data_IF_955441912926
#
_entry.id   IF_955441912926
#
_cell.length_a   1.000
_cell.length_b   1.000
_cell.length_c   1.000
_cell.angle_alpha   90.00
_cell.angle_beta   90.00
_cell.angle_gamma   90.00
#
_symmetry.space_group_name_H-M   'P 1'
#
loop_
_entity.id
_entity.type
_entity.pdbx_description
1 polymer ?
#
# COMPACT_ATOMS: atom_id res chain seq x y z
N UNK A 1 -14.83 6.62 20.61
CA UNK A 1 -13.70 6.16 19.62
C UNK A 1 -14.08 6.84 18.21
N UNK A 2 -12.94 7.00 17.49
CA UNK A 2 -13.28 7.75 16.29
C UNK A 2 -13.63 6.56 15.34
N UNK A 3 -14.67 6.82 14.38
CA UNK A 3 -14.87 5.98 13.53
C UNK A 3 -15.80 7.38 12.55
N UNK A 4 -15.12 6.77 11.21
CA UNK A 4 -15.42 7.52 9.87
C UNK A 4 -16.63 6.40 9.67
N UNK A 5 -17.94 6.73 9.01
CA UNK A 5 -19.28 5.80 8.47
C UNK A 5 -18.96 6.06 6.46
N UNK A 6 -19.02 5.36 5.98
CA UNK A 6 -18.41 4.70 4.46
C UNK A 6 -19.98 5.14 4.04
N UNK A 7 -20.28 5.37 2.92
CA UNK A 7 -21.13 5.80 2.29
C UNK A 7 -22.41 4.31 1.55
N UNK A 8 -21.68 3.29 2.37
CA UNK A 8 -22.19 2.16 2.39
C UNK A 8 -22.75 1.72 3.73
N UNK A 9 -22.60 2.48 5.30
CA UNK A 9 -23.03 2.35 5.87
C UNK A 9 -21.84 1.76 6.86
N UNK A 10 -20.55 1.17 6.58
CA UNK A 10 -19.54 0.47 7.24
C UNK A 10 -18.74 1.84 7.85
N UNK A 11 -18.33 1.31 9.45
CA UNK A 11 -17.83 2.19 10.03
C UNK A 11 -16.20 2.01 10.41
N UNK A 12 -15.66 2.41 9.60
CA UNK A 12 -13.89 2.56 9.95
C UNK A 12 -13.34 3.17 11.10
N UNK A 13 -12.47 2.32 11.96
CA UNK A 13 -11.96 3.05 13.08
C UNK A 13 -10.76 3.79 12.52
N UNK A 14 -10.40 4.37 13.18
CA UNK A 14 -9.31 5.43 13.07
C UNK A 14 -8.39 5.93 14.30
N UNK A 15 -7.37 5.98 14.06
CA UNK A 15 -6.25 6.75 15.01
C UNK A 15 -5.43 8.16 14.25
N UNK A 16 -5.58 9.14 14.98
CA UNK A 16 -5.00 10.30 14.28
C UNK A 16 -3.83 11.14 15.56
N UNK A 17 -2.95 11.08 15.20
CA UNK A 17 -2.30 12.04 15.81
C UNK A 17 -1.20 13.43 15.06
N UNK A 18 -1.10 14.70 15.57
CA UNK A 18 -0.20 15.30 15.32
C UNK A 18 -1.19 16.50 14.15
N UNK A 19 -0.54 17.72 13.65
CA UNK A 19 -1.37 18.39 13.10
C UNK A 19 -0.37 18.59 11.98
N UNK A 20 -1.18 19.56 10.77
CA UNK A 20 -0.52 19.92 9.83
C UNK A 20 -1.26 19.19 8.10
N UNK A 21 -0.11 19.04 7.25
CA UNK A 21 -0.86 18.34 5.99
C UNK A 21 -1.09 17.09 6.21
N UNK A 22 -2.33 16.57 5.84
CA UNK A 22 -2.67 15.63 6.04
C UNK A 22 -2.01 13.95 5.57
N UNK A 23 -1.40 13.12 6.08
CA UNK A 23 -0.45 11.69 5.78
C UNK A 23 -1.42 10.47 6.36
N UNK A 24 -1.57 9.64 5.62
CA UNK A 24 -3.17 8.68 5.39
C UNK A 24 -1.96 7.80 5.55
N UNK A 25 -1.78 6.80 6.05
CA UNK A 25 -1.19 5.38 6.37
C UNK A 25 -2.56 4.34 6.52
N UNK A 26 -2.20 3.22 5.21
CA UNK A 26 -3.09 2.12 4.86
C UNK A 26 -2.58 1.04 4.49
N UNK A 27 -3.02 0.10 5.65
CA UNK A 27 -2.38 -1.32 6.55
C UNK A 27 -2.19 -2.36 4.62
N UNK A 28 -1.03 -3.15 5.58
CA UNK A 28 -1.09 -4.32 4.37
C UNK A 28 -2.35 -5.31 4.70
N UNK A 29 -2.63 -6.77 4.23
CA UNK A 29 -3.26 -7.76 4.69
C UNK A 29 -3.07 -8.57 6.11
N UNK A 30 -2.30 -9.10 6.37
CA UNK A 30 -1.41 -9.03 7.56
C UNK A 30 -1.26 -8.32 9.10
N UNK A 31 -1.61 -6.57 8.70
CA UNK A 31 -1.75 -5.89 9.68
C UNK A 31 -2.69 -4.65 9.77
N UNK A 32 -2.90 -3.91 10.50
CA UNK A 32 -4.21 -3.20 10.76
C UNK A 32 -3.08 -1.81 11.30
N UNK A 33 -4.05 -0.35 11.60
CA UNK A 33 -4.21 0.19 11.98
C UNK A 33 -2.19 0.36 12.49
N UNK A 34 -2.18 -0.09 13.80
CA UNK A 34 -1.17 -0.13 14.75
C UNK A 34 -0.08 -0.60 13.64
N UNK A 35 0.04 -1.37 12.62
CA UNK A 35 1.40 -1.48 12.08
C UNK A 35 2.53 -0.06 11.79
N UNK A 36 1.81 0.96 11.60
CA UNK A 36 1.95 2.24 11.19
C UNK A 36 2.71 2.97 12.73
N UNK A 37 2.76 2.15 13.59
CA UNK A 37 3.06 3.30 14.96
C UNK A 37 5.03 3.65 14.81
N UNK A 38 5.49 3.05 14.16
CA UNK A 38 6.42 3.61 14.24
C UNK A 38 6.91 4.82 13.26
N UNK A 39 5.65 4.79 12.14
CA UNK A 39 5.55 5.73 11.36
C UNK A 39 4.30 7.10 11.78
N UNK A 40 3.94 6.89 12.72
CA UNK A 40 3.49 7.99 13.58
C UNK A 40 3.97 8.83 14.14
N UNK A 41 5.04 8.20 15.08
CA UNK A 41 5.68 8.76 16.20
C UNK A 41 6.77 9.73 15.37
N UNK A 42 6.94 9.35 14.49
CA UNK A 42 8.14 10.19 13.64
C UNK A 42 7.24 11.18 12.83
N UNK A 43 6.43 10.92 11.93
CA UNK A 43 5.88 11.73 11.12
C UNK A 43 4.59 12.95 11.96
N UNK A 44 4.22 12.49 13.25
CA UNK A 44 3.41 13.09 13.80
C UNK A 44 3.42 14.49 14.40
N UNK A 45 5.10 14.85 13.99
CA UNK A 45 5.93 15.94 14.51
C UNK A 45 5.78 17.26 13.48
N UNK A 46 5.08 17.01 12.73
CA UNK A 46 5.05 17.69 11.10
C UNK A 46 3.62 17.64 10.67
N UNK A 47 3.24 16.42 10.50
CA UNK A 47 1.85 15.90 9.51
C UNK A 47 0.58 15.55 10.84
N UNK A 48 -0.27 15.77 10.21
CA UNK A 48 -1.62 15.22 10.75
C UNK A 48 -1.93 13.84 10.09
N UNK A 49 -1.28 12.84 10.93
CA UNK A 49 -1.26 11.07 10.90
C UNK A 49 -2.75 10.54 11.07
N UNK A 50 -3.10 10.14 10.32
CA UNK A 50 -3.98 9.03 10.30
C UNK A 50 -3.93 7.90 9.73
N UNK A 51 -4.18 6.30 10.62
CA UNK A 51 -4.01 5.40 10.34
C UNK A 51 -5.41 4.86 10.47
N UNK A 52 -5.65 3.78 9.78
CA UNK A 52 -6.96 3.37 9.86
C UNK A 52 -7.45 1.85 9.96
N UNK A 53 -8.00 1.01 10.40
CA UNK A 53 -8.00 -0.40 10.27
C UNK A 53 -9.40 -0.32 9.05
N UNK A 54 -8.95 -1.14 7.65
CA UNK A 54 -9.61 -1.23 6.97
C UNK A 54 -11.14 -1.87 7.13
N UNK A 55 -11.92 -2.00 6.12
CA UNK A 55 -13.21 -3.24 6.16
C UNK A 55 -12.84 -4.38 6.49
N UNK A 56 -13.27 -5.00 7.57
CA UNK A 56 -13.01 -6.86 8.18
C UNK A 56 -12.27 -6.56 9.29
N UNK A 57 -11.03 -5.31 9.29
CA UNK A 57 -10.19 -5.51 10.60
C UNK A 57 -10.71 -4.94 11.52
N UNK A 58 -10.71 -5.26 12.81
CA UNK A 58 -11.36 -4.88 13.87
C UNK A 58 -10.00 -3.72 14.28
N UNK A 59 -10.55 -2.37 14.99
CA UNK A 59 -11.97 -2.16 15.23
C UNK A 59 -13.39 -1.93 14.29
N UNK A 60 -12.95 -1.38 13.29
CA UNK A 60 -13.64 -1.34 12.14
C UNK A 60 -14.70 -2.14 12.03
N UNK A 61 -16.12 -1.97 11.59
CA UNK A 61 -16.83 -3.22 11.24
C UNK A 61 -16.27 -4.17 10.32
N UNK A 62 -16.98 -5.82 10.84
CA UNK A 62 -16.52 -6.66 9.55
C UNK A 62 -17.87 -6.82 9.02
N UNK A 63 -18.04 -6.33 7.80
CA UNK A 63 -19.64 -6.80 6.88
C UNK A 63 -19.80 -8.36 6.70
N UNK A 64 -20.81 -8.23 7.01
CA UNK A 64 -21.36 -10.10 6.59
C UNK A 64 -20.83 -10.36 5.10
N UNK A 65 -21.00 -11.48 4.61
CA UNK A 65 -20.70 -12.37 3.55
C UNK A 65 -21.91 -11.57 2.50
N UNK A 66 -21.14 -11.19 1.48
CA UNK A 66 -22.00 -10.69 0.31
C UNK A 66 -22.13 -9.41 0.11
N UNK A 67 -21.65 -8.45 1.61
CA UNK A 67 -20.99 -7.71 1.23
C UNK A 67 -20.11 -6.80 0.36
N UNK A 68 -19.82 -5.95 -0.07
CA UNK A 68 -18.57 -5.82 -0.85
C UNK A 68 -16.87 -5.46 -0.09
N UNK A 69 -16.06 -6.65 -0.86
CA UNK A 69 -14.78 -7.02 -0.31
C UNK A 69 -13.91 -6.44 -1.55
N UNK A 70 -14.10 -5.68 -2.58
CA UNK A 70 -13.54 -5.42 -3.78
C UNK A 70 -12.61 -4.15 -3.63
N UNK A 71 -11.25 -4.53 -4.75
CA UNK A 71 -10.33 -3.43 -4.55
C UNK A 71 -11.26 -2.39 -5.01
N UNK A 72 -12.23 -2.02 -6.04
CA UNK A 72 -13.40 -0.69 -5.87
C UNK A 72 -13.64 -0.26 -5.00
N UNK A 73 -14.11 -1.23 -3.42
CA UNK A 73 -14.88 -0.55 -2.47
C UNK A 73 -13.70 -0.09 -1.70
N UNK A 74 -12.09 -1.04 -1.48
CA UNK A 74 -11.13 -0.08 -0.78
C UNK A 74 -10.44 0.96 -0.93
N UNK A 75 -10.28 1.49 -2.05
CA UNK A 75 -10.22 2.88 -2.76
C UNK A 75 -11.43 4.02 -2.39
N UNK A 76 -12.59 3.46 -2.43
CA UNK A 76 -13.68 4.10 -2.38
C UNK A 76 -14.20 4.39 -1.08
N UNK A 77 -13.26 3.61 0.38
CA UNK A 77 -13.49 3.57 1.57
C UNK A 77 -12.53 4.93 2.16
N UNK A 78 -11.08 4.58 1.50
CA UNK A 78 -10.30 5.67 1.37
C UNK A 78 -10.60 6.96 1.35
N UNK A 79 -11.35 6.90 0.40
CA UNK A 79 -12.16 8.84 -0.09
C UNK A 79 -13.08 8.64 0.64
N UNK A 80 -13.88 7.82 1.46
CA UNK A 80 -15.51 7.82 2.29
C UNK A 80 -14.82 8.63 4.00
N UNK A 81 -13.20 7.72 3.70
CA UNK A 81 -12.79 8.49 5.38
C UNK A 81 -11.97 9.73 4.87
N UNK A 82 -11.37 10.09 4.10
CA UNK A 82 -11.09 11.45 3.72
C UNK A 82 -12.21 12.55 4.05
N UNK A 83 -13.44 12.23 3.65
CA UNK A 83 -14.90 12.72 2.75
C UNK A 83 -15.25 13.23 4.57
N UNK A 84 -15.05 11.90 5.14
CA UNK A 84 -15.64 12.20 6.94
C UNK A 84 -14.69 12.86 7.99
N UNK A 85 -13.42 13.14 7.22
CA UNK A 85 -12.51 13.75 8.09
C UNK A 85 -12.04 15.22 7.68
N UNK A 86 -12.87 15.66 6.75
CA UNK A 86 -12.77 17.03 6.11
C UNK A 86 -11.98 17.78 5.43
N UNK A 87 -10.88 16.10 4.96
CA UNK A 87 -9.44 15.80 4.12
C UNK A 87 -9.66 16.49 2.52
N UNK A 88 -9.20 17.54 2.19
CA UNK A 88 -9.41 18.16 0.58
C UNK A 88 -8.43 17.09 -0.36
N UNK A 89 -7.49 16.62 0.30
CA UNK A 89 -6.03 16.45 -0.21
C UNK A 89 -5.24 15.89 1.05
N UNK A 90 -4.72 14.46 0.84
CA UNK A 90 -3.85 14.06 1.65
C UNK A 90 -2.13 13.91 0.60
N UNK A 91 -1.32 13.06 1.38
CA UNK A 91 -0.53 12.38 1.55
C UNK A 91 -0.47 11.27 1.38
N UNK A 92 -1.17 10.11 0.67
CA UNK A 92 -1.34 8.70 0.70
C UNK A 92 -0.10 7.56 0.91
N UNK A 93 0.31 6.98 1.92
CA UNK A 93 0.83 5.95 2.15
C UNK A 93 0.51 4.18 2.33
N UNK A 94 0.61 3.47 1.68
CA UNK A 94 0.53 2.67 1.56
C UNK A 94 1.30 1.00 1.64
N UNK A 95 0.90 0.40 2.30
CA UNK A 95 1.75 -1.04 1.82
C UNK A 95 0.96 -2.27 1.42
N UNK A 96 1.31 -3.23 0.64
CA UNK A 96 0.66 -3.97 0.29
C UNK A 96 -0.50 -4.18 -0.76
N UNK A 97 -1.47 -4.83 0.53
CA UNK A 97 -2.83 -4.50 -0.11
C UNK A 97 -3.15 -2.68 0.29
N UNK A 98 -2.87 -2.05 1.23
CA UNK A 98 -3.01 -1.05 0.87
C UNK A 98 -1.99 0.24 0.04
N UNK A 99 -1.06 -0.63 -0.69
CA UNK A 99 -0.57 0.04 -1.27
C UNK A 99 -1.31 -0.04 -2.84
N UNK A 100 -2.34 -1.40 -3.04
CA UNK A 100 -2.82 -1.57 -4.41
C UNK A 100 -4.22 -0.06 -3.99
N UNK A 101 -4.64 0.29 -2.78
CA UNK A 101 -5.85 1.30 -2.37
C UNK A 101 -5.54 2.19 -2.63
N UNK A 102 -3.77 2.61 -2.73
CA UNK A 102 -3.38 4.10 -3.07
C UNK A 102 -3.49 4.44 -4.29
N UNK A 103 -2.67 3.23 -4.53
CA UNK A 103 -2.65 3.02 -6.40
C UNK A 103 -4.28 3.55 -7.41
N UNK A 104 -5.10 2.33 -6.95
CA UNK A 104 -6.81 2.74 -7.71
C UNK A 104 -7.21 4.33 -7.15
N UNK A 105 -6.89 4.52 -5.80
CA UNK A 105 -7.25 6.26 -5.27
C UNK A 105 -6.32 7.24 -6.59
N UNK A 106 -4.83 6.24 -6.76
CA UNK A 106 -4.55 7.23 -7.46
C UNK A 106 -4.79 7.58 -9.12
N UNK A 107 -5.43 6.20 -9.65
CA UNK A 107 -6.44 6.23 -10.76
C UNK A 107 -7.59 7.15 -11.30
N UNK A 108 -8.49 7.15 -9.90
CA UNK A 108 -9.61 7.64 -9.50
C UNK A 108 -9.21 9.81 -9.55
N UNK A 109 -8.31 9.85 -8.54
CA UNK A 109 -8.13 11.20 -8.08
C UNK A 109 -6.90 11.71 -8.38
N UNK A 110 -6.07 10.92 -9.03
CA UNK A 110 -4.47 11.42 -8.89
C UNK A 110 -3.70 12.25 -10.77
N UNK A 111 -5.28 11.93 -10.96
CA UNK A 111 -5.07 12.06 -12.67
C UNK A 111 -4.70 13.37 -13.23
N UNK A 112 -4.45 14.23 -14.36
CA UNK A 112 -4.30 15.22 -14.76
C UNK A 112 -5.65 16.09 -15.06
N UNK A 113 -6.36 17.29 -15.10
CA UNK A 113 -7.09 18.10 -15.10
C UNK A 113 -8.13 17.92 -14.39
N UNK A 114 -7.88 16.73 -12.64
CA UNK A 114 -9.54 17.05 -11.91
C UNK A 114 -8.33 17.44 -10.82
N UNK A 115 -8.96 18.53 -9.71
CA UNK A 115 -8.71 18.89 -8.94
C UNK A 115 -8.54 17.35 -7.61
N UNK A 116 -6.83 17.24 -7.91
CA UNK A 116 -5.90 15.56 -7.43
C UNK A 116 -6.62 15.22 -5.62
N UNK A 117 -6.92 15.21 -5.08
CA UNK A 117 -7.30 14.32 -3.95
C UNK A 117 -6.31 14.00 -3.26
N UNK A 118 -5.01 13.22 -4.54
CA UNK A 118 -3.40 12.77 -3.33
C UNK A 118 -2.88 13.70 -3.74
N UNK A 119 -2.17 14.14 -2.77
CA UNK A 119 -0.85 15.17 -2.95
C UNK A 119 0.22 14.58 -3.17
N UNK A 120 1.03 13.17 -2.50
CA UNK A 120 1.18 12.32 -3.47
C UNK A 120 1.14 10.85 -3.01
N UNK A 121 1.50 9.59 -3.61
CA UNK A 121 1.31 8.70 -3.21
C UNK A 121 2.77 7.57 -2.89
N UNK A 122 2.53 7.41 -1.99
CA UNK A 122 3.94 5.97 -1.36
C UNK A 122 3.42 4.61 -1.66
N UNK A 123 3.96 3.73 -2.63
CA UNK A 123 3.21 2.50 -3.00
C UNK A 123 4.51 1.59 -2.84
N UNK A 124 4.26 0.72 -0.94
CA UNK A 124 5.07 0.08 -0.51
C UNK A 124 4.51 -1.31 -0.55
N UNK A 125 5.56 -2.26 -0.90
CA UNK A 125 5.62 -3.58 -1.23
C UNK A 125 4.46 -3.62 -1.95
N UNK A 126 4.12 -3.10 -2.90
CA UNK A 126 3.13 -3.34 -3.84
C UNK A 126 2.85 -3.88 -5.26
N UNK A 127 2.36 -5.34 -5.20
CA UNK A 127 3.17 -5.85 -6.23
C UNK A 127 2.46 -7.59 -6.23
N UNK A 128 2.61 -8.21 -5.00
CA UNK A 128 2.42 -9.44 -4.96
C UNK A 128 1.42 -10.12 -5.75
N UNK A 129 1.09 -11.00 -6.75
CA UNK A 129 0.51 -11.75 -7.00
C UNK A 129 -0.43 -10.93 -8.54
N UNK A 130 0.86 -9.99 -9.39
CA UNK A 130 0.07 -9.27 -10.28
C UNK A 130 1.04 -9.80 -11.35
N UNK A 131 2.09 -10.06 -11.36
CA UNK A 131 3.09 -11.04 -12.48
C UNK A 131 1.97 -11.80 -13.17
N UNK A 132 2.35 -11.75 -14.60
CA UNK A 132 1.48 -12.66 -15.07
C UNK A 132 1.75 -14.51 -14.94
N UNK A 133 2.84 -14.77 -14.80
CA UNK A 133 3.38 -15.94 -14.63
C UNK A 133 2.31 -16.48 -13.70
N UNK A 134 2.33 -16.16 -12.46
CA UNK A 134 1.32 -16.21 -11.07
C UNK A 134 0.17 -15.33 -10.66
N UNK A 135 -0.12 -14.90 -11.84
CA UNK A 135 -1.64 -14.26 -11.69
C UNK A 135 -2.52 -15.07 -11.22
N UNK A 136 -2.69 -16.15 -12.20
CA UNK A 136 -4.46 -16.83 -11.93
C UNK A 136 -3.93 -17.64 -10.48
N UNK A 137 -2.68 -18.16 -10.31
CA UNK A 137 -2.50 -19.11 -9.21
C UNK A 137 -2.37 -18.08 -7.81
N UNK A 138 -2.04 -17.05 -7.74
CA UNK A 138 -2.19 -15.94 -6.12
C UNK A 138 -3.96 -16.07 -6.23
N UNK A 139 -4.67 -16.08 -7.50
CA UNK A 139 -6.30 -15.51 -7.28
C UNK A 139 -6.43 -17.07 -6.99
N UNK A 140 -6.16 -18.41 -7.05
CA UNK A 140 -6.82 -19.23 -6.20
C UNK A 140 -6.17 -20.13 -5.11
N UNK A 141 -4.85 -19.56 -4.76
CA UNK A 141 -4.37 -19.58 -3.60
C UNK A 141 -4.95 -18.67 -2.56
N UNK A 142 -5.38 -17.31 -2.94
CA UNK A 142 -6.19 -16.25 -1.93
C UNK A 142 -7.04 -16.74 -1.81
N UNK A 143 -8.34 -17.70 -2.45
CA UNK A 143 -9.76 -18.51 -2.34
C UNK A 143 -9.33 -19.87 -1.35
N UNK A 144 -7.96 -20.27 -1.43
CA UNK A 144 -7.83 -21.23 -0.92
C UNK A 144 -7.68 -20.79 0.70
N UNK A 145 -6.56 -19.57 0.62
CA UNK A 145 -6.63 -19.01 2.05
C UNK A 145 -7.74 -18.74 2.45
N UNK A 146 -8.59 -18.17 1.84
CA UNK A 146 -9.88 -17.71 2.85
C UNK A 146 -10.64 -18.65 3.45
N UNK A 147 -10.58 -19.96 2.60
CA UNK A 147 -11.41 -21.13 3.53
C UNK A 147 -11.02 -21.66 4.35
N UNK A 148 -9.57 -21.70 4.47
CA UNK A 148 -8.53 -22.46 5.40
C UNK A 148 -8.79 -21.05 6.72
N UNK A 149 -8.99 -19.55 6.60
CA UNK A 149 -9.14 -19.13 7.55
C UNK A 149 -10.47 -18.73 8.32
N UNK A 150 -11.43 -19.31 7.37
CA UNK A 150 -13.03 -18.90 7.70
C UNK A 150 -12.80 -20.42 8.54
N UNK A 151 -12.64 -21.51 8.30
CA UNK A 151 -12.86 -22.77 9.01
C UNK A 151 -11.65 -22.53 10.32
N UNK A 152 -10.34 -22.60 10.41
CA UNK A 152 -9.27 -22.31 11.03
C UNK A 152 -9.17 -21.47 12.25
N UNK A 153 -9.55 -20.30 11.45
CA UNK A 153 -9.41 -19.25 12.42
C UNK A 153 -7.96 -18.14 12.29
N UNK A 154 -8.05 -17.31 12.49
CA UNK A 154 -7.11 -16.41 12.60
C UNK A 154 -5.76 -16.98 13.29
N UNK A 155 -5.67 -17.73 14.59
CA UNK A 155 -4.88 -18.24 14.78
C UNK A 155 -3.67 -18.64 14.31
N UNK A 156 -4.60 -19.56 12.91
CA UNK A 156 -4.10 -20.63 11.60
C UNK A 156 -3.54 -19.57 10.81
N UNK A 157 -4.16 -18.48 10.54
CA UNK A 157 -3.81 -17.43 9.66
C UNK A 157 -2.08 -16.69 10.13
N UNK A 158 -2.41 -16.43 11.94
CA UNK A 158 -0.68 -16.05 12.36
C UNK A 158 0.40 -17.32 12.01
N UNK A 159 0.11 -18.73 12.27
CA UNK A 159 0.83 -19.51 12.08
C UNK A 159 1.43 -20.09 10.68
N UNK A 160 0.43 -19.73 9.37
CA UNK A 160 0.87 -20.24 8.51
C UNK A 160 1.51 -18.61 7.69
N UNK A 161 0.44 -18.34 6.91
CA UNK A 161 0.95 -16.86 6.66
C UNK A 161 1.47 -15.69 7.00
N UNK A 162 1.70 -15.26 8.42
CA UNK A 162 2.72 -14.82 9.52
C UNK A 162 3.53 -15.59 9.31
N UNK A 163 3.88 -16.54 9.53
CA UNK A 163 5.07 -17.29 9.34
C UNK A 163 5.92 -17.98 7.86
N UNK A 164 5.27 -16.75 6.65
CA UNK A 164 5.81 -17.15 5.05
C UNK A 164 7.20 -17.02 5.08
N UNK A 165 7.52 -16.90 3.41
CA UNK A 165 9.15 -16.67 3.29
C UNK A 165 8.98 -14.76 3.45
N UNK A 166 7.57 -14.21 3.41
CA UNK A 166 7.54 -12.75 3.24
C UNK A 166 8.26 -11.83 4.56
N UNK A 167 8.42 -13.51 5.69
CA UNK A 167 8.28 -12.61 6.65
C UNK A 167 9.46 -12.90 7.43
N UNK A 168 10.71 -13.71 6.85
CA UNK A 168 11.73 -14.01 7.27
C UNK A 168 12.72 -12.92 7.81
N UNK A 169 12.78 -12.03 6.60
CA UNK A 169 13.60 -10.70 7.40
C UNK A 169 13.49 -9.92 8.69
N UNK A 170 12.28 -9.93 8.76
CA UNK A 170 11.20 -9.01 9.92
C UNK A 170 11.90 -9.99 11.15
N UNK A 171 11.50 -11.37 10.59
CA UNK A 171 11.82 -11.80 11.84
C UNK A 171 13.66 -12.48 12.40
N UNK A 172 14.39 -12.25 11.26
CA UNK A 172 15.69 -12.28 12.41
C UNK A 172 16.12 -11.06 12.33
N UNK A 173 15.78 -9.74 11.58
CA UNK A 173 15.98 -8.67 12.60
C UNK A 173 15.57 -7.85 13.61
N UNK A 174 14.47 -8.04 13.59
CA UNK A 174 13.58 -7.66 14.81
C UNK A 174 12.24 -8.94 15.22
N UNK A 175 13.15 -9.98 15.82
CA UNK A 175 12.13 -11.06 16.65
C UNK A 175 10.85 -10.66 17.75
N UNK A 176 11.57 -9.62 18.43
CA UNK A 176 10.38 -9.02 19.47
C UNK A 176 9.37 -8.60 18.44
N UNK A 177 9.55 -7.34 17.90
CA UNK A 177 8.73 -6.79 17.15
C UNK A 177 7.83 -7.43 15.58
N UNK A 178 8.40 -8.67 15.17
CA UNK A 178 7.69 -9.86 14.35
C UNK A 178 6.87 -10.56 15.41
N UNK A 179 7.01 -11.04 16.78
CA UNK A 179 5.96 -12.00 17.89
C UNK A 179 5.47 -10.70 17.99
N UNK A 180 4.88 -9.21 18.20
CA UNK A 180 4.13 -8.70 18.46
C UNK A 180 3.36 -8.28 17.26
N UNK A 181 3.93 -8.30 16.24
CA UNK A 181 3.03 -8.40 14.94
C UNK A 181 2.42 -9.38 14.89
N UNK A 182 2.90 -11.00 15.01
CA UNK A 182 2.10 -12.00 14.52
C UNK A 182 0.88 -12.44 15.65
N UNK A 183 1.13 -11.72 17.08
CA UNK A 183 0.35 -11.97 17.61
C UNK A 183 -0.80 -10.78 17.79
N UNK A 184 -0.69 -9.75 17.33
CA UNK A 184 -1.77 -8.83 16.48
C UNK A 184 -2.62 -9.61 15.39
N UNK A 185 -1.86 -10.00 14.31
CA UNK A 185 -2.70 -10.71 13.26
C UNK A 185 -3.58 -11.95 14.16
N UNK A 186 -3.16 -12.34 14.75
CA UNK A 186 -3.88 -13.42 15.55
C UNK A 186 -5.21 -13.06 15.95
N UNK A 187 -5.00 -11.63 16.56
CA UNK A 187 -6.76 -10.95 16.80
C UNK A 187 -7.38 -10.65 15.74
N UNK A 188 -7.19 -10.84 14.61
CA UNK A 188 -8.27 -10.40 13.58
C UNK A 188 -9.33 -11.26 13.07
N UNK A 189 -10.13 -10.61 12.94
CA UNK A 189 -11.52 -11.10 12.47
C UNK A 189 -11.30 -12.70 11.51
N UNK A 190 -11.42 -13.29 11.64
CA UNK A 190 -11.20 -14.32 10.63
C UNK A 190 -12.79 -14.11 9.38
N UNK A 191 -13.18 -13.97 9.87
CA UNK A 191 -14.51 -13.57 8.82
C UNK A 191 -14.12 -12.62 7.73
N UNK A 192 -13.46 -11.27 8.89
CA UNK A 192 -13.25 -10.48 8.01
C UNK A 192 -11.82 -10.54 7.30
N UNK A 193 -10.79 -11.38 7.34
CA UNK A 193 -9.70 -11.43 6.84
C UNK A 193 -10.12 -12.67 5.31
N UNK A 194 -10.98 -13.66 5.89
CA UNK A 194 -11.29 -14.78 4.78
C UNK A 194 -12.22 -13.81 3.57
N UNK A 195 -12.79 -12.84 3.94
CA UNK A 195 -13.78 -12.42 2.99
C UNK A 195 -12.40 -11.57 2.01
N UNK A 196 -11.61 -10.54 3.10
CA UNK A 196 -10.69 -9.41 2.04
C UNK A 196 -9.34 -10.48 1.44
N UNK A 197 -9.33 -11.85 1.93
CA UNK A 197 -8.80 -12.78 1.02
C UNK A 197 -9.47 -13.23 -0.48
N UNK A 198 -10.59 -13.61 0.13
CA UNK A 198 -11.47 -14.48 -1.29
C UNK A 198 -11.63 -12.91 -2.38
N UNK A 199 -12.35 -11.94 -2.04
CA UNK A 199 -12.61 -10.39 -2.75
C UNK A 199 -11.41 -9.71 -3.12
N UNK A 200 -11.10 -8.94 -2.17
CA UNK A 200 -10.25 -8.12 -2.73
C UNK A 200 -9.11 -8.33 -3.03
N UNK A 201 -8.48 -9.62 -2.30
CA UNK A 201 -7.04 -10.20 -2.98
C UNK A 201 -7.37 -11.02 -4.02
N UNK A 202 -8.29 -11.83 -3.89
CA UNK A 202 -8.05 -13.19 -5.27
C UNK A 202 -8.84 -12.49 -6.16
N UNK A 203 -9.54 -11.14 -6.58
CA UNK A 203 -10.24 -10.45 -7.27
C UNK A 203 -9.85 -9.30 -8.09
N UNK A 204 -8.92 -9.13 -7.46
CA UNK A 204 -8.35 -7.42 -8.30
C UNK A 204 -7.32 -7.65 -8.74
N UNK A 205 -7.48 -6.72 -10.08
CA UNK A 205 -6.64 -6.81 -11.54
C UNK A 205 -5.19 -6.99 -11.26
N UNK A 206 -4.65 -7.48 -12.22
CA UNK A 206 -3.19 -7.53 -12.12
C UNK A 206 -2.48 -5.79 -12.52
N UNK A 207 -1.68 -5.38 -11.92
CA UNK A 207 -0.96 -4.50 -12.15
C UNK A 207 -0.76 -4.21 -13.64
N UNK A 208 -0.57 -5.27 -14.38
CA UNK A 208 0.00 -5.48 -15.71
C UNK A 208 -0.90 -5.24 -16.61
N UNK A 209 -2.00 -5.73 -16.06
CA UNK A 209 -3.72 -5.68 -17.15
C UNK A 209 -3.75 -3.76 -17.01
N UNK A 210 -3.51 -3.07 -15.84
CA UNK A 210 -3.79 -1.43 -15.78
C UNK A 210 -2.76 -0.66 -16.20
N UNK A 211 -1.56 -1.33 -16.75
CA UNK A 211 -0.55 -0.11 -17.64
C UNK A 211 -0.84 0.80 -17.96
N UNK A 212 -1.71 0.54 -19.20
CA UNK A 212 -2.50 2.10 -19.96
C UNK A 212 -3.25 2.93 -18.92
N UNK A 213 -3.76 2.78 -17.87
CA UNK A 213 -4.26 3.52 -16.75
C UNK A 213 -3.35 3.95 -15.60
N UNK A 214 -2.57 2.96 -15.20
CA UNK A 214 -1.38 3.69 -14.02
C UNK A 214 -0.60 4.72 -15.14
N UNK A 215 -0.23 4.47 -16.46
CA UNK A 215 0.42 5.88 -17.48
C UNK A 215 -0.24 7.29 -17.27
N UNK A 216 -1.30 7.23 -16.71
CA UNK A 216 -2.09 8.22 -16.50
C UNK A 216 -1.94 9.15 -15.05
N UNK A 217 -1.29 8.16 -14.00
CA UNK A 217 -1.17 8.87 -13.19
C UNK A 217 0.34 10.12 -12.96
N UNK A 218 0.04 11.27 -12.37
CA UNK A 218 0.73 12.60 -12.34
C UNK A 218 0.94 13.03 -11.38
N UNK A 219 0.59 12.47 -10.36
CA UNK A 219 0.53 12.92 -8.86
C UNK A 219 2.39 12.46 -8.49
N UNK A 220 3.21 13.17 -7.67
CA UNK A 220 4.41 12.66 -6.91
C UNK A 220 4.30 10.93 -6.81
N UNK A 221 5.05 9.95 -7.19
CA UNK A 221 5.07 8.86 -6.22
C UNK A 221 6.43 8.04 -5.98
N UNK A 222 6.06 7.83 -4.40
CA UNK A 222 7.65 6.97 -4.22
C UNK A 222 6.99 5.46 -4.12
N UNK A 223 7.88 4.79 -4.90
CA UNK A 223 7.46 2.92 -5.02
C UNK A 223 8.64 2.88 -3.97
N UNK A 224 8.57 1.82 -3.12
CA UNK A 224 9.56 1.33 -2.21
C UNK A 224 8.95 0.04 -1.85
N UNK A 225 10.58 -0.93 -2.10
CA UNK A 225 10.29 -2.10 -2.01
C UNK A 225 11.29 -2.48 -1.27
N UNK A 226 11.61 -4.01 -0.21
CA UNK A 226 12.62 -4.65 0.13
C UNK A 226 13.75 -5.53 -1.43
N UNK A 227 14.58 -5.31 -1.32
CA UNK A 227 15.07 -6.78 -2.31
C UNK A 227 15.34 -8.08 -2.25
N UNK A 228 14.76 -8.00 -0.83
CA UNK A 228 13.96 -9.57 -0.61
C UNK A 228 12.68 -9.92 -1.04
N UNK A 229 12.18 -8.93 -1.22
CA UNK A 229 10.55 -8.89 -1.79
C UNK A 229 10.21 -9.45 -3.16
N UNK A 230 10.83 -11.04 -3.62
CA UNK A 230 10.64 -11.28 -4.64
C UNK A 230 9.20 -10.93 -5.84
N UNK A 231 8.58 -11.64 -5.00
CA UNK A 231 6.75 -11.31 -5.48
C UNK A 231 6.69 -9.40 -5.88
N UNK A 232 7.45 -8.59 -5.08
CA UNK A 232 7.00 -7.07 -5.19
C UNK A 232 8.50 -6.39 -6.51
N UNK A 233 9.48 -7.11 -6.71
CA UNK A 233 10.29 -6.38 -7.20
C UNK A 233 9.83 -5.99 -8.92
N UNK A 234 10.06 -6.81 -9.67
CA UNK A 234 9.53 -6.79 -11.01
C UNK A 234 7.85 -6.13 -10.84
N UNK A 235 7.18 -6.06 -10.19
CA UNK A 235 6.00 -5.21 -10.35
C UNK A 235 6.38 -3.78 -9.74
N UNK A 236 7.78 -3.51 -9.25
CA UNK A 236 7.94 -1.91 -8.72
C UNK A 236 8.98 -1.64 -9.47
N UNK A 237 9.62 -2.12 -10.48
CA UNK A 237 9.82 -1.56 -11.94
C UNK A 237 9.03 -1.54 -13.04
N UNK A 238 8.12 -2.19 -12.72
CA UNK A 238 7.34 -2.30 -14.20
C UNK A 238 5.86 -0.23 -13.41
N UNK A 239 5.96 -0.33 -12.10
CA UNK A 239 5.54 1.06 -11.58
C UNK A 239 6.20 2.17 -12.05
N UNK A 240 7.47 1.74 -11.60
CA UNK A 240 8.59 3.04 -11.92
C UNK A 240 8.77 3.19 -12.85
N UNK A 241 8.80 2.53 -14.16
CA UNK A 241 8.89 2.59 -15.83
C UNK A 241 7.70 3.29 -16.67
N UNK A 242 6.30 3.00 -15.91
CA UNK A 242 4.67 2.85 -16.21
C UNK A 242 4.80 4.67 -15.45
N UNK A 243 4.78 4.89 -14.37
CA UNK A 243 4.69 6.20 -13.76
C UNK A 243 5.58 7.41 -13.79
N UNK A 244 5.36 8.48 -15.07
CA UNK A 244 6.75 9.23 -15.03
C UNK A 244 6.73 10.01 -14.12
N UNK A 245 5.95 10.60 -13.12
CA UNK A 245 6.47 11.04 -11.67
C UNK A 245 7.18 10.09 -10.92
N UNK A 246 7.40 8.96 -10.85
CA UNK A 246 7.87 8.14 -9.97
C UNK A 246 9.38 7.94 -9.48
N UNK A 247 9.49 7.89 -8.37
CA UNK A 247 10.66 7.50 -7.55
C UNK A 247 11.13 5.91 -7.11
N UNK A 248 12.33 5.67 -7.06
CA UNK A 248 12.10 4.52 -6.42
C UNK A 248 13.05 3.66 -5.48
N UNK A 249 12.70 3.64 -4.23
CA UNK A 249 13.83 3.04 -3.47
C UNK A 249 13.88 1.61 -2.73
N UNK A 250 14.92 1.13 -3.14
CA UNK A 250 14.83 -0.39 -2.58
C UNK A 250 15.87 -0.96 -1.04
N UNK A 251 15.07 -1.33 -0.32
CA UNK A 251 15.69 -1.33 0.83
C UNK A 251 16.82 -2.90 0.41
N UNK A 252 17.90 -2.44 1.11
CA UNK A 252 18.70 -3.80 0.94
C UNK A 252 18.56 -4.46 2.35
N UNK A 253 18.44 -6.33 1.93
CA UNK A 253 18.19 -7.15 2.96
C UNK A 253 16.98 -6.60 3.85
N UNK A 254 15.68 -6.56 2.79
CA UNK A 254 14.66 -6.04 3.67
C UNK A 254 13.81 -7.30 2.66
N UNK A 255 12.32 -7.47 3.59
CA UNK A 255 11.47 -8.60 2.82
C UNK A 255 9.96 -7.25 2.77
N UNK A 256 8.75 -7.94 3.42
CA UNK A 256 7.63 -7.62 3.11
C UNK A 256 7.27 -6.51 3.70
N UNK A 257 7.33 -6.59 4.89
CA UNK A 257 6.97 -5.55 5.84
C UNK A 257 8.43 -4.50 6.10
N UNK A 258 8.59 -3.89 5.29
CA UNK A 258 9.74 -3.18 5.16
C UNK A 258 9.54 -1.09 6.15
N UNK A 259 8.14 -0.80 6.37
CA UNK A 259 7.91 -0.40 7.48
C UNK A 259 8.56 -0.89 8.90
N UNK A 260 8.03 -2.28 9.28
CA UNK A 260 8.74 -2.41 9.81
C UNK A 260 10.09 -3.03 10.19
N UNK A 261 10.33 -3.70 9.53
CA UNK A 261 11.48 -4.27 9.26
C UNK A 261 12.58 -3.30 9.63
N UNK A 262 12.58 -1.89 8.69
CA UNK A 262 13.26 -0.84 8.12
C UNK A 262 12.69 0.37 8.69
N UNK A 263 12.88 0.78 10.19
CA UNK A 263 11.26 2.03 9.88
C UNK A 263 12.40 3.36 9.94
N UNK A 264 13.55 3.22 10.33
CA UNK A 264 14.35 4.22 10.06
C UNK A 264 14.65 4.81 8.40
N UNK A 265 14.99 3.78 7.74
CA UNK A 265 15.32 4.03 6.34
C UNK A 265 13.79 3.85 5.60
N UNK A 266 12.59 3.77 5.96
CA UNK A 266 11.74 4.13 5.57
C UNK A 266 11.01 4.92 5.71
N UNK A 267 11.39 5.62 7.26
CA UNK A 267 10.95 7.10 7.28
C UNK A 267 11.59 7.95 6.51
N UNK A 268 13.29 7.83 6.17
CA UNK A 268 14.21 8.60 5.84
C UNK A 268 13.28 9.04 4.11
N UNK A 269 13.72 8.04 3.35
CA UNK A 269 13.43 8.03 2.35
C UNK A 269 11.82 8.53 2.04
N UNK A 270 10.63 7.95 2.82
CA UNK A 270 9.36 9.35 3.13
C UNK A 270 9.59 10.33 3.34
N UNK A 271 10.16 10.54 4.36
CA UNK A 271 10.64 12.12 4.60
C UNK A 271 11.13 12.93 3.68
N UNK A 272 12.17 12.65 3.05
CA UNK A 272 12.72 13.43 1.57
C UNK A 272 11.21 13.60 0.52
N UNK A 273 11.37 12.46 0.31
CA UNK A 273 9.94 12.78 -0.88
C UNK A 273 9.22 13.62 -0.57
N UNK A 274 8.38 13.67 0.47
CA UNK A 274 7.37 14.42 1.26
C UNK A 274 8.00 15.66 1.34
N UNK A 275 9.18 16.30 1.89
CA UNK A 275 9.53 17.39 1.39
C UNK A 275 9.27 17.90 0.21
N UNK A 276 10.24 17.17 -0.62
CA UNK A 276 10.24 16.97 -1.91
C UNK A 276 9.07 17.80 -3.06
N UNK A 277 7.88 16.87 -2.57
CA UNK A 277 6.86 16.99 -2.68
C UNK A 277 5.96 18.37 -2.40
N UNK A 278 6.23 19.13 -1.05
CA UNK A 278 5.90 19.95 -0.44
C UNK A 278 6.78 21.44 -0.98
N UNK A 279 7.61 21.17 -1.34
CA UNK A 279 8.98 22.32 -2.27
C UNK A 279 8.38 22.09 -3.74
N UNK A 280 7.23 21.77 -4.18
CA UNK A 280 6.98 21.84 -5.82
C UNK A 280 7.94 21.49 -6.60
N UNK A 281 8.87 20.05 -5.91
CA UNK A 281 10.22 19.99 -6.99
C UNK A 281 9.08 19.04 -7.75
N UNK A 282 9.26 19.65 -9.05
CA UNK A 282 9.07 18.57 -10.30
C UNK A 282 9.39 17.62 -10.59
N UNK A 283 8.83 16.17 -10.56
CA UNK A 283 8.87 14.61 -10.46
C UNK A 283 8.72 14.01 -11.88
N UNK A 284 8.19 15.27 -12.90
CA UNK A 284 8.44 14.43 -13.86
C UNK A 284 9.54 14.17 -14.83
N UNK A 285 9.76 12.76 -15.21
CA UNK A 285 11.17 12.32 -15.98
C UNK A 285 10.99 13.13 -17.57
N UNK A 286 11.97 13.59 -18.04
CA UNK A 286 12.20 14.49 -19.41
C UNK A 286 12.22 12.73 -19.87
N UNK A 287 11.07 12.97 -21.14
CA UNK A 287 11.09 12.06 -22.08
C UNK A 287 12.45 11.52 -22.50
N UNK A 288 13.49 11.02 -22.16
CA UNK A 288 14.08 10.76 -22.60
C UNK A 288 14.12 9.25 -24.48
N UNK A 289 13.85 10.28 -25.53
CA UNK A 289 14.24 9.49 -26.36
C UNK A 289 15.39 8.44 -26.21
N UNK A 290 14.61 6.94 -26.20
CA UNK A 290 15.57 5.74 -25.61
C UNK A 290 17.02 6.32 -26.62
N UNK A 291 18.30 6.52 -26.09
CA UNK A 291 19.26 6.42 -27.34
C UNK A 291 19.61 5.33 -27.90
N UNK A 292 19.35 5.74 -29.21
CA UNK A 292 19.70 4.74 -30.25
C UNK A 292 21.24 4.10 -29.94
N UNK A 293 22.12 4.63 -28.68
CA UNK A 293 22.81 4.06 -28.73
C UNK A 293 23.27 4.29 -27.12
N UNK A 294 23.72 3.67 -26.47
CA UNK A 294 24.40 3.78 -25.02
C UNK A 294 24.94 4.84 -25.04
N UNK A 295 25.33 5.64 -25.68
CA UNK A 295 26.80 6.95 -25.39
C UNK A 295 25.74 7.46 -25.95
N UNK A 296 24.51 7.81 -25.83
CA UNK A 296 23.55 8.99 -26.21
C UNK A 296 23.56 9.03 -27.86
N UNK A 297 22.90 10.42 -28.45
CA UNK A 297 22.37 10.40 -30.01
C UNK A 297 24.32 10.52 -30.43
N UNK A 298 24.31 10.10 -31.85
CA UNK A 298 25.60 10.42 -32.24
C UNK A 298 25.60 11.39 -33.33
N UNK A 299 26.70 12.25 -31.86
CA UNK A 299 26.31 13.68 -32.86
C UNK A 299 27.22 13.78 -34.15
N UNK A 300 26.30 14.00 -34.87
CA UNK A 300 26.54 14.52 -36.06
C UNK A 300 27.76 15.34 -36.06
N UNK A 301 28.65 15.05 -37.04
CA UNK A 301 29.80 15.78 -37.35
C UNK A 301 30.24 16.74 -38.13
N UNK A 302 29.92 18.18 -37.77
CA UNK A 302 29.95 18.86 -38.39
C UNK A 302 31.10 19.51 -38.49
#
# INVERSE_FOLDING_TARGET
MPFVTTDDGVRLYYEEAGTGTPLIFVHEFAGDHRSWEPQIRFFARRYRCIAYSARGYTPSDVPPPGSDYSQERVWQDLRCLMDGLNIAQAHLVGLSMGGFACLHFGLHHGTQGTASRALSLTLAGCGTGSHPAVYEGFKAQSKVLADEIQTLGAQHLANTYGMGPSRLQFKAKDPRGYAEFNARLAEHSALGSALTSRGYQGERPSLYALTEQIAHINVPTLIMTGDEDEPCLEPSLLLKRTIHTAVLAMLPGSGHAINLEEPQWFNQFLAEFLAQVEQGHDFARPVATRPESIWGPSGDPR
#
